data_IF_237525808341
#
_entry.id   IF_237525808341
#
_cell.length_a   1.000
_cell.length_b   1.000
_cell.length_c   1.000
_cell.angle_alpha   90.00
_cell.angle_beta   90.00
_cell.angle_gamma   90.00
#
_symmetry.space_group_name_H-M   'P 1'
#
loop_
_entity.id
_entity.type
_entity.pdbx_description
1 polymer ?
#
# COMPACT_ATOMS: atom_id res chain seq x y z
N UNK A 1 8.98 -20.83 9.69
CA UNK A 1 8.06 -19.41 9.95
C UNK A 1 7.90 -19.30 12.07
N UNK A 2 8.84 -18.64 12.34
CA UNK A 2 8.48 -18.24 13.50
C UNK A 2 7.00 -17.65 13.93
N UNK A 3 6.22 -17.78 15.24
CA UNK A 3 4.95 -17.30 14.96
C UNK A 3 4.56 -15.36 15.23
N UNK A 4 5.89 -15.00 15.36
CA UNK A 4 6.78 -13.77 15.57
C UNK A 4 6.44 -13.30 13.65
N UNK A 5 7.35 -13.75 12.95
CA UNK A 5 7.00 -13.50 11.63
C UNK A 5 5.32 -13.57 10.70
N UNK A 6 4.66 -14.62 11.47
CA UNK A 6 3.76 -14.69 10.70
C UNK A 6 2.15 -13.31 11.35
N UNK A 7 2.43 -12.95 12.43
CA UNK A 7 1.92 -12.14 13.12
C UNK A 7 2.71 -10.47 12.40
N UNK A 8 4.11 -10.18 12.14
CA UNK A 8 4.19 -9.58 11.35
C UNK A 8 3.81 -9.45 10.04
N UNK A 9 3.85 -10.23 9.33
CA UNK A 9 3.32 -10.28 7.79
C UNK A 9 1.74 -9.88 8.10
N UNK A 10 1.05 -10.37 8.59
CA UNK A 10 -0.70 -10.50 9.18
C UNK A 10 -0.76 -8.69 9.33
N UNK A 11 -0.09 -8.46 10.47
CA UNK A 11 -0.48 -7.03 11.26
C UNK A 11 -0.01 -5.97 9.82
N UNK A 12 1.44 -6.06 9.53
CA UNK A 12 1.89 -5.37 8.67
C UNK A 12 1.16 -4.91 7.18
N UNK A 13 1.13 -6.02 6.71
CA UNK A 13 0.34 -6.06 5.42
C UNK A 13 -1.07 -5.43 6.00
N UNK A 14 -1.81 -5.58 6.99
CA UNK A 14 -3.26 -5.74 7.06
C UNK A 14 -3.14 -3.37 6.54
N UNK A 15 -2.21 -3.38 8.05
CA UNK A 15 -1.85 -1.75 7.91
C UNK A 15 -1.48 -1.25 6.65
N UNK A 16 -0.44 -1.92 5.74
CA UNK A 16 -0.01 -1.33 4.13
C UNK A 16 -1.67 -1.18 3.55
N UNK A 17 -2.20 -2.57 3.46
CA UNK A 17 -3.51 -2.43 2.38
C UNK A 17 -4.43 -1.47 3.13
N UNK A 18 -5.06 -0.73 4.43
CA UNK A 18 -5.64 -0.57 4.85
C UNK A 18 -5.00 1.22 4.39
N UNK A 19 -3.84 1.20 4.53
CA UNK A 19 -2.98 2.54 4.27
C UNK A 19 -3.34 2.78 2.41
N UNK A 20 -3.23 1.88 1.17
CA UNK A 20 -3.43 1.76 0.31
C UNK A 20 -5.02 2.17 0.06
N UNK A 21 -6.01 1.59 0.90
CA UNK A 21 -7.43 1.91 0.42
C UNK A 21 -7.76 3.03 1.01
N UNK A 22 -7.02 3.68 1.82
CA UNK A 22 -7.90 4.74 2.86
C UNK A 22 -7.20 6.04 1.72
N UNK A 23 -5.99 5.67 1.38
CA UNK A 23 -5.70 7.03 0.39
C UNK A 23 -6.33 6.97 -1.61
N UNK A 24 -6.91 5.08 -2.11
CA UNK A 24 -7.23 5.41 -2.86
C UNK A 24 -8.55 6.11 -2.54
N UNK A 25 -9.26 5.87 -1.71
CA UNK A 25 -11.01 6.43 -1.54
C UNK A 25 -10.70 7.80 -1.56
N UNK A 26 -9.66 8.49 -0.70
CA UNK A 26 -9.33 9.92 -0.48
C UNK A 26 -9.38 10.63 -2.23
N UNK A 27 -8.63 9.87 -3.07
CA UNK A 27 -8.22 9.99 -4.53
C UNK A 27 -9.32 10.60 -5.23
N UNK A 28 -10.40 9.52 -4.84
CA UNK A 28 -11.67 9.73 -5.33
C UNK A 28 -12.30 10.82 -5.21
N UNK A 29 -11.96 11.67 -3.70
CA UNK A 29 -12.72 12.57 -3.38
C UNK A 29 -14.28 12.18 -2.95
N UNK A 30 -14.79 10.65 -2.78
CA UNK A 30 -16.07 10.40 -2.51
C UNK A 30 -15.71 10.06 -0.49
N UNK A 31 -16.82 10.36 -0.44
CA UNK A 31 -16.64 10.06 1.51
C UNK A 31 -17.51 8.89 1.50
N UNK A 32 -16.35 7.31 1.92
CA UNK A 32 -16.60 6.39 2.12
C UNK A 32 -16.88 5.80 3.50
N UNK A 33 -18.19 4.84 3.65
CA UNK A 33 -18.92 4.50 5.02
C UNK A 33 -17.50 4.07 5.80
N UNK A 34 -17.51 3.63 7.21
CA UNK A 34 -16.86 2.81 7.66
C UNK A 34 -17.02 1.04 7.39
N UNK A 35 -18.18 0.89 6.96
CA UNK A 35 -18.70 -0.40 6.08
C UNK A 35 -17.76 -0.93 5.47
N UNK A 36 -17.16 -0.25 4.31
CA UNK A 36 -16.60 -0.31 3.32
C UNK A 36 -15.01 -0.89 4.01
N UNK A 37 -14.62 0.15 4.94
CA UNK A 37 -13.01 0.07 4.84
C UNK A 37 -13.22 -1.88 5.97
N UNK A 38 -14.31 -1.93 6.84
CA UNK A 38 -13.95 -3.41 7.49
C UNK A 38 -14.10 -4.33 6.44
N UNK A 39 -15.47 -4.24 5.44
CA UNK A 39 -15.52 -5.04 4.15
C UNK A 39 -14.19 -5.34 3.62
N UNK A 40 -12.80 -4.01 2.97
CA UNK A 40 -11.89 -4.49 2.41
C UNK A 40 -11.05 -4.97 3.15
N UNK A 41 -11.26 -4.71 4.83
CA UNK A 41 -10.39 -5.73 5.55
C UNK A 41 -10.29 -6.72 5.97
N UNK A 42 -11.81 -7.64 5.90
CA UNK A 42 -11.79 -8.94 5.78
C UNK A 42 -11.63 -9.72 4.37
N UNK A 43 -11.49 -8.85 3.42
CA UNK A 43 -11.32 -9.45 1.98
C UNK A 43 -9.53 -9.28 1.85
N UNK A 44 -9.39 -8.11 2.63
CA UNK A 44 -7.37 -8.36 2.34
C UNK A 44 -6.68 -9.49 3.30
N UNK A 45 -7.36 -9.53 4.49
CA UNK A 45 -7.16 -10.51 5.14
C UNK A 45 -7.05 -12.04 4.82
N UNK A 46 -8.09 -12.58 4.02
CA UNK A 46 -8.63 -13.52 3.38
C UNK A 46 -7.73 -13.53 1.96
N UNK A 47 -7.51 -12.55 1.29
CA UNK A 47 -5.90 -12.38 0.30
C UNK A 47 -4.81 -12.93 0.69
N UNK A 48 -4.18 -12.15 1.79
CA UNK A 48 -3.18 -12.27 2.79
C UNK A 48 -3.00 -14.01 3.11
N UNK A 49 -3.93 -14.17 3.58
CA UNK A 49 -3.78 -15.57 3.76
C UNK A 49 -3.75 -16.86 2.62
N UNK A 50 -4.30 -16.34 1.38
CA UNK A 50 -4.60 -17.38 0.59
C UNK A 50 -3.21 -17.13 -0.25
N UNK A 51 -2.73 -16.59 -0.24
CA UNK A 51 -1.37 -16.19 -1.18
C UNK A 51 0.20 -15.63 -0.67
N UNK A 52 -0.10 -15.85 0.63
CA UNK A 52 1.27 -15.55 1.33
C UNK A 52 2.71 -15.55 0.74
N UNK A 53 2.74 -16.23 -0.19
CA UNK A 53 3.84 -16.69 -0.89
C UNK A 53 4.73 -15.30 -2.21
N UNK A 54 4.08 -14.18 -1.86
CA UNK A 54 4.63 -12.65 -2.75
C UNK A 54 4.15 -12.92 -4.32
N UNK A 55 3.71 -13.64 -4.73
CA UNK A 55 3.55 -13.79 -6.19
C UNK A 55 2.76 -13.00 -6.94
N UNK A 56 3.33 -12.67 -7.81
CA UNK A 56 2.69 -11.74 -9.18
C UNK A 56 0.89 -12.06 -9.26
N UNK A 57 0.55 -13.28 -9.00
CA UNK A 57 -1.13 -13.65 -8.65
C UNK A 57 -1.64 -12.28 -7.46
N UNK A 58 -0.89 -12.11 -6.41
CA UNK A 58 -1.00 -11.70 -5.10
C UNK A 58 -1.65 -10.41 -5.37
N UNK A 59 -0.48 -9.78 -6.25
CA UNK A 59 -0.71 -8.06 -6.64
C UNK A 59 -1.81 -8.56 -7.76
N UNK A 60 -1.68 -9.28 -8.70
CA UNK A 60 -3.15 -9.08 -9.86
C UNK A 60 -4.37 -8.99 -9.11
N UNK A 61 -4.41 -9.64 -7.56
CA UNK A 61 -5.95 -10.06 -7.20
C UNK A 61 -6.15 -9.29 -6.08
N UNK A 62 -4.62 -8.40 -5.40
CA UNK A 62 -5.22 -6.76 -4.97
C UNK A 62 -5.97 -5.67 -5.91
N UNK A 63 -4.97 -5.56 -7.34
CA UNK A 63 -5.36 -4.64 -8.00
C UNK A 63 -7.06 -4.55 -8.69
N UNK A 64 -7.55 -6.23 -8.70
CA UNK A 64 -8.83 -6.22 -8.82
C UNK A 64 -10.22 -6.20 -7.74
N UNK A 65 -9.27 -6.42 -6.44
CA UNK A 65 -10.08 -6.07 -5.15
C UNK A 65 -10.33 -4.48 -4.91
N UNK A 66 -9.46 -3.88 -5.66
CA UNK A 66 -9.15 -2.15 -5.14
C UNK A 66 -10.10 -1.33 -6.37
N UNK A 67 -10.01 -2.19 -7.29
CA UNK A 67 -10.93 -1.99 -8.79
C UNK A 67 -12.11 -1.60 -8.87
N UNK A 68 -12.46 -3.17 -8.25
CA UNK A 68 -13.90 -3.97 -7.38
C UNK A 68 -14.55 -2.95 -6.19
N UNK A 69 -13.45 -2.54 -5.33
CA UNK A 69 -13.99 -1.64 -3.88
C UNK A 69 -14.29 -0.23 -4.90
N UNK A 70 -13.26 0.40 -5.73
CA UNK A 70 -13.24 1.52 -6.46
C UNK A 70 -14.61 1.81 -7.24
N UNK A 71 -15.06 1.03 -8.04
CA UNK A 71 -16.41 0.56 -8.74
C UNK A 71 -17.73 1.02 -7.75
N UNK A 72 -17.39 -0.46 -6.98
CA UNK A 72 -18.70 -0.04 -5.83
C UNK A 72 -18.86 1.27 -5.22
N UNK A 73 -17.47 1.91 -4.68
CA UNK A 73 -17.75 3.37 -4.27
C UNK A 73 -18.00 4.67 -5.52
N UNK A 74 -17.43 4.64 -6.52
CA UNK A 74 -17.85 5.49 -7.84
C UNK A 74 -19.10 4.95 -8.29
N UNK A 75 -19.49 3.86 -8.34
CA UNK A 75 -20.70 3.75 -9.37
C UNK A 75 -21.09 4.33 -10.47
N UNK A 76 -19.31 4.29 -11.06
CA UNK A 76 -19.26 4.98 -12.91
C UNK A 76 -18.08 3.73 -12.79
N UNK A 77 -17.80 3.60 -13.93
CA UNK A 77 -16.86 2.74 -14.90
C UNK A 77 -15.79 3.63 -15.68
N UNK A 78 -14.83 4.09 -14.45
CA UNK A 78 -13.87 5.26 -15.15
C UNK A 78 -12.80 4.37 -15.44
N UNK A 79 -12.10 4.11 -16.09
CA UNK A 79 -10.77 3.49 -16.67
C UNK A 79 -9.86 4.23 -15.54
N UNK A 80 -9.98 5.43 -15.36
CA UNK A 80 -8.98 6.11 -14.44
C UNK A 80 -9.08 5.76 -12.88
N UNK A 81 -10.40 4.88 -12.65
CA UNK A 81 -10.22 4.19 -11.11
C UNK A 81 -9.61 3.16 -11.16
N UNK A 82 -9.12 2.27 -12.37
CA UNK A 82 -8.21 1.24 -12.36
C UNK A 82 -6.77 1.88 -12.42
N UNK A 83 -6.29 2.89 -13.22
CA UNK A 83 -5.26 3.62 -13.59
C UNK A 83 -4.82 3.51 -11.98
N UNK A 84 -5.69 4.33 -11.22
CA UNK A 84 -5.64 5.25 -9.83
C UNK A 84 -4.79 3.87 -9.01
N UNK A 85 -5.75 2.69 -9.22
CA UNK A 85 -5.89 1.34 -7.99
C UNK A 85 -4.13 1.14 -8.22
N UNK A 86 -3.63 0.66 -9.56
CA UNK A 86 -2.85 -0.12 -10.24
C UNK A 86 -1.47 1.21 -9.70
N UNK A 87 -1.31 2.66 -9.90
CA UNK A 87 -0.42 3.27 -9.84
C UNK A 87 -0.42 2.87 -8.35
N UNK A 88 -1.18 3.19 -6.99
CA UNK A 88 -1.31 2.99 -5.83
C UNK A 88 -0.59 2.05 -5.10
N UNK A 89 -0.90 1.12 -5.34
CA UNK A 89 -0.06 -0.61 -5.24
C UNK A 89 0.74 -0.77 -5.22
N UNK A 90 1.60 -0.07 -7.11
CA UNK A 90 3.21 0.14 -8.21
C UNK A 90 3.59 0.86 -6.82
N UNK A 91 3.56 1.92 -6.37
CA UNK A 91 4.35 2.85 -5.37
C UNK A 91 4.15 2.02 -4.32
N UNK A 92 3.65 1.45 -3.64
CA UNK A 92 3.66 1.05 -2.32
C UNK A 92 4.75 -0.21 -2.54
N UNK A 93 4.65 -0.95 -3.47
CA UNK A 93 5.57 -2.21 -3.50
C UNK A 93 7.22 -1.68 -3.74
N UNK A 94 7.48 -0.93 -4.61
CA UNK A 94 8.32 -0.08 -5.10
C UNK A 94 8.81 0.52 -3.66
N UNK A 95 8.29 0.98 -2.93
CA UNK A 95 9.07 1.89 -1.87
C UNK A 95 9.28 0.87 -0.89
N UNK A 96 8.45 -0.76 -0.98
CA UNK A 96 8.99 -1.69 -0.06
C UNK A 96 10.21 -2.09 -0.22
N UNK A 97 10.14 -2.18 -2.22
CA UNK A 97 11.46 -3.31 -2.84
C UNK A 97 12.82 -2.45 -2.42
N UNK A 98 12.53 -1.00 -2.28
CA UNK A 98 13.54 -0.37 -2.21
C UNK A 98 14.12 -0.22 -0.27
N UNK A 99 13.01 -0.04 0.16
CA UNK A 99 13.11 -0.45 2.02
C UNK A 99 14.14 -2.09 1.72
N UNK A 100 13.49 -2.85 1.40
CA UNK A 100 13.79 -3.85 1.63
C UNK A 100 15.35 -3.85 0.95
N UNK A 101 15.71 -3.51 -0.30
CA UNK A 101 16.95 -3.58 -0.77
C UNK A 101 18.29 -2.57 -0.04
N UNK A 102 17.94 -1.40 0.68
CA UNK A 102 18.73 -0.86 1.28
C UNK A 102 18.96 -1.55 3.15
N UNK A 103 18.00 -2.30 3.01
CA UNK A 103 17.88 -3.20 4.29
C UNK A 103 19.25 -4.54 4.20
N UNK A 104 18.93 -5.28 2.99
CA UNK A 104 19.80 -6.15 2.85
C UNK A 104 21.48 -5.62 2.84
N UNK A 105 21.94 -4.06 2.38
CA UNK A 105 23.01 -3.76 2.09
C UNK A 105 23.40 -3.34 3.65
N UNK A 106 22.87 -3.35 4.16
CA UNK A 106 22.56 -2.82 5.65
C UNK A 106 23.20 -3.70 6.75
N UNK A 107 22.77 -4.70 6.62
CA UNK A 107 22.75 -6.03 7.08
C UNK A 107 23.75 -6.74 7.79
N UNK A 108 24.73 -6.50 6.96
CA UNK A 108 26.18 -7.09 7.19
C UNK A 108 26.76 -6.28 8.30
N UNK A 109 26.55 -5.44 8.24
CA UNK A 109 26.99 -3.64 8.82
C UNK A 109 26.91 -4.17 10.78
N UNK A 110 25.61 -4.72 10.58
CA UNK A 110 25.12 -4.38 11.67
C UNK A 110 24.88 -6.07 12.76
N UNK A 111 24.91 -7.23 11.37
CA UNK A 111 25.33 -8.81 12.37
C UNK A 111 26.21 -8.88 13.65
N UNK A 112 27.11 -7.88 13.80
CA UNK A 112 28.18 -7.76 14.95
C UNK A 112 27.69 -8.72 16.31
N UNK A 113 26.23 -8.15 16.71
CA UNK A 113 26.02 -7.80 17.93
C UNK A 113 24.83 -9.10 18.50
N UNK A 114 24.04 -9.43 17.58
CA UNK A 114 23.33 -10.02 17.67
C UNK A 114 22.71 -10.37 16.25
N UNK A 115 22.32 -11.76 15.96
CA UNK A 115 21.97 -12.19 14.91
C UNK A 115 20.53 -12.22 14.86
N UNK A 116 20.11 -13.01 15.69
CA UNK A 116 18.40 -13.37 15.63
C UNK A 116 17.42 -11.51 16.17
N UNK A 117 17.74 -11.24 17.14
CA UNK A 117 17.01 -10.04 17.45
C UNK A 117 17.19 -8.57 16.60
N UNK A 118 18.22 -8.09 15.54
CA UNK A 118 18.84 -7.48 14.73
C UNK A 118 18.02 -7.31 13.64
N UNK A 119 18.04 -8.55 13.41
CA UNK A 119 17.27 -8.96 11.91
C UNK A 119 16.04 -8.81 11.72
N UNK A 120 15.32 -8.57 13.29
CA UNK A 120 13.67 -8.15 13.47
C UNK A 120 13.38 -7.42 13.39
N UNK A 121 14.15 -6.39 14.35
CA UNK A 121 14.00 -4.55 14.02
C UNK A 121 14.24 -4.16 12.99
N UNK A 122 15.08 -4.56 12.86
CA UNK A 122 15.71 -4.16 10.97
C UNK A 122 14.56 -4.19 10.19
N UNK A 123 13.76 -5.65 10.04
CA UNK A 123 12.73 -5.66 9.00
C UNK A 123 11.30 -5.23 9.72
N UNK A 124 11.17 -4.90 10.96
CA UNK A 124 10.13 -3.95 10.98
C UNK A 124 10.25 -2.42 10.81
N UNK A 125 11.39 -1.91 11.23
CA UNK A 125 11.73 -0.68 10.57
C UNK A 125 11.82 -0.20 9.60
N UNK A 126 12.28 -1.35 8.53
CA UNK A 126 12.24 -0.88 7.31
C UNK A 126 11.10 -0.91 6.00
N UNK A 127 10.29 -2.08 6.87
CA UNK A 127 9.01 -1.96 6.69
C UNK A 127 7.83 -0.25 7.09
N UNK A 128 8.08 0.21 8.44
CA UNK A 128 7.61 1.42 8.87
C UNK A 128 8.23 2.30 7.91
N UNK A 129 9.68 2.54 7.29
CA UNK A 129 10.33 3.51 6.72
C UNK A 129 9.71 3.17 5.22
N UNK A 130 9.14 2.42 4.70
CA UNK A 130 9.02 2.04 3.46
C UNK A 130 7.29 2.36 3.58
N UNK A 131 6.16 2.11 4.55
CA UNK A 131 4.85 3.13 4.79
C UNK A 131 4.94 4.16 4.62
N UNK A 132 5.83 4.99 5.68
CA UNK A 132 6.01 6.47 5.71
C UNK A 132 6.18 7.20 3.81
N UNK A 133 7.61 6.32 3.61
CA UNK A 133 8.01 6.45 2.23
C UNK A 133 6.62 6.69 1.35
N UNK A 134 6.11 5.45 0.77
CA UNK A 134 4.60 5.77 0.17
C UNK A 134 3.87 6.64 0.52
N UNK A 135 3.83 7.01 1.47
CA UNK A 135 2.39 7.75 2.66
C UNK A 135 3.06 9.22 1.90
N UNK A 136 4.01 9.87 1.91
CA UNK A 136 4.71 10.73 1.36
C UNK A 136 4.61 10.57 -0.19
N UNK A 137 4.72 10.09 -0.97
CA UNK A 137 4.57 9.63 -2.17
C UNK A 137 2.89 9.96 -2.19
N UNK A 138 2.11 9.28 -1.87
CA UNK A 138 1.14 9.58 -2.04
C UNK A 138 0.33 11.27 -1.75
N UNK A 139 0.66 11.49 -0.98
CA UNK A 139 0.89 13.05 -0.62
C UNK A 139 0.97 13.99 -1.43
N UNK A 140 2.31 14.02 -2.22
CA UNK A 140 2.70 14.56 -3.14
C UNK A 140 1.92 14.58 -4.52
N UNK A 141 1.79 13.33 -4.90
CA UNK A 141 0.89 12.99 -6.27
C UNK A 141 -0.93 13.48 -6.01
N UNK A 142 -0.90 13.42 -5.08
CA UNK A 142 -2.40 14.33 -4.16
C UNK A 142 -2.18 15.97 -4.41
N UNK A 143 -1.22 16.34 -4.51
CA UNK A 143 -0.99 17.88 -4.19
C UNK A 143 -0.69 17.91 -5.54
N UNK A 144 0.27 17.61 -6.12
CA UNK A 144 0.42 17.81 -8.07
C UNK A 144 -0.95 17.43 -8.78
N UNK A 145 -2.36 16.62 -7.92
CA UNK A 145 -3.41 16.58 -9.13
C UNK A 145 -4.27 17.59 -8.56
N UNK A 146 -4.50 17.95 -7.56
CA UNK A 146 -5.11 18.89 -7.08
C UNK A 146 -4.58 20.09 -7.60
N UNK A 147 -3.39 20.50 -8.06
CA UNK A 147 -3.01 22.04 -8.41
C UNK A 147 -2.56 21.82 -10.13
N UNK A 148 -2.91 20.38 -10.39
CA UNK A 148 -2.84 20.53 -12.25
C UNK A 148 -5.13 20.61 -12.53
N UNK A 149 -5.24 20.29 -11.75
CA UNK A 149 -7.24 20.74 -11.65
C UNK A 149 -7.30 21.77 -11.47
N UNK A 150 -6.96 22.62 -10.68
CA UNK A 150 -6.75 23.82 -10.69
C UNK A 150 -6.37 24.81 -11.74
N UNK A 151 -5.21 24.41 -11.93
CA UNK A 151 -4.18 25.10 -13.66
C UNK A 151 -5.02 24.64 -14.71
N UNK A 152 -6.03 23.75 -15.36
CA UNK A 152 -6.48 23.44 -16.10
C UNK A 152 -8.09 24.64 -16.40
N UNK A 153 -8.34 24.31 -14.86
CA UNK A 153 -9.88 25.57 -14.45
C UNK A 153 -9.44 26.91 -14.98
N UNK A 154 -8.17 27.56 -14.42
CA UNK A 154 -8.26 28.84 -14.85
C UNK A 154 -7.69 29.01 -16.32
N UNK A 155 -7.17 28.03 -17.12
CA UNK A 155 -6.72 28.23 -18.67
C UNK A 155 -8.32 28.08 -19.54
N UNK A 156 -9.52 28.06 -19.02
CA UNK A 156 -10.61 28.11 -19.44
C UNK A 156 -11.37 29.37 -19.64
N UNK A 157 -10.81 30.05 -18.50
CA UNK A 157 -11.29 31.30 -18.20
C UNK A 157 -10.56 32.43 -18.76
#
# INVERSE_FOLDING_TARGET
MDGLDIFNVYVMGSIEMLTVFHFFTRFLKKKVKFIYYILFAIFGIAVIRIFTDGSIMELLVYVLLLMAGGFFICKTYNIFVGLYAVVMIEIMHLCYGISNSVSCILSPFLFLENPKAVSFFFMIISSIIALVTSVLCYQVINKYFYMMKQLGQNMLL
#
